data_IF_927853328390
#
_entry.id   IF_927853328390
#
_cell.length_a   1.000
_cell.length_b   1.000
_cell.length_c   1.000
_cell.angle_alpha   90.00
_cell.angle_beta   90.00
_cell.angle_gamma   90.00
#
_symmetry.space_group_name_H-M   'P 1'
#
loop_
_entity.id
_entity.type
_entity.pdbx_description
1 polymer ?
#
# COMPACT_ATOMS: atom_id res chain seq x y z
N UNK A 1 2.20 -13.67 11.90
CA UNK A 1 3.21 -13.00 12.18
C UNK A 1 4.64 -13.31 11.90
N UNK A 2 5.28 -12.31 10.84
CA UNK A 2 6.27 -13.07 10.02
C UNK A 2 7.45 -12.46 10.80
N UNK A 3 8.87 -13.00 11.50
CA UNK A 3 9.83 -12.50 12.40
C UNK A 3 11.27 -12.90 12.06
N UNK A 4 11.93 -12.36 11.31
CA UNK A 4 13.79 -12.32 11.48
C UNK A 4 14.19 -11.83 12.63
N UNK A 5 15.19 -12.92 12.75
CA UNK A 5 16.41 -12.11 13.68
C UNK A 5 16.96 -11.15 13.11
N UNK A 6 17.06 -10.13 14.11
CA UNK A 6 18.48 -9.07 14.00
C UNK A 6 19.52 -9.32 13.82
N UNK A 7 20.31 -9.83 12.86
CA UNK A 7 21.37 -9.93 13.07
C UNK A 7 22.49 -8.92 12.55
N UNK A 8 23.36 -9.11 12.14
CA UNK A 8 24.62 -8.07 11.85
C UNK A 8 24.52 -7.60 10.42
N UNK A 9 23.85 -8.61 9.54
CA UNK A 9 23.39 -8.39 8.06
C UNK A 9 22.13 -8.46 7.86
N UNK A 10 21.34 -8.71 8.57
CA UNK A 10 19.97 -8.01 8.43
C UNK A 10 20.19 -6.04 8.45
N UNK A 11 20.88 -6.07 9.67
CA UNK A 11 21.17 -4.33 10.00
C UNK A 11 21.69 -3.56 9.05
N UNK A 12 22.91 -4.51 8.00
CA UNK A 12 23.81 -3.57 7.37
C UNK A 12 22.70 -3.73 5.95
N UNK A 13 21.57 -4.46 5.43
CA UNK A 13 21.06 -4.55 4.49
C UNK A 13 19.85 -3.54 4.83
N UNK A 14 19.10 -3.35 6.45
CA UNK A 14 18.46 -2.23 6.85
C UNK A 14 18.97 -0.82 6.34
N UNK A 15 19.72 -0.58 6.96
CA UNK A 15 20.79 0.46 6.24
C UNK A 15 21.17 0.90 5.16
N UNK A 16 21.63 -0.21 4.44
CA UNK A 16 21.78 0.14 2.64
C UNK A 16 20.54 0.35 2.16
N UNK A 17 19.56 -0.22 2.47
CA UNK A 17 17.72 -0.14 1.79
C UNK A 17 17.30 0.89 2.35
N UNK A 18 17.57 1.45 3.24
CA UNK A 18 17.37 2.81 3.65
C UNK A 18 16.65 3.46 2.12
N UNK A 19 17.10 3.47 1.64
CA UNK A 19 16.32 3.96 0.01
C UNK A 19 16.38 2.92 -1.10
N UNK A 20 15.94 3.02 -2.28
CA UNK A 20 15.84 2.09 -3.35
C UNK A 20 16.98 1.67 -3.93
N UNK A 21 17.61 0.59 -3.41
CA UNK A 21 18.79 0.15 -4.25
C UNK A 21 19.02 -1.36 -5.07
N UNK A 22 19.97 -1.49 -5.99
CA UNK A 22 19.48 -2.51 -6.93
C UNK A 22 20.44 -3.57 -6.41
N UNK A 23 19.72 -4.85 -6.81
CA UNK A 23 20.01 -6.05 -6.19
C UNK A 23 21.29 -6.49 -6.10
N UNK A 24 22.07 -6.02 -7.33
CA UNK A 24 23.45 -6.24 -7.58
C UNK A 24 24.40 -5.50 -6.45
N UNK A 25 24.26 -4.10 -6.38
CA UNK A 25 24.67 -3.53 -4.79
C UNK A 25 24.21 -3.94 -3.38
N UNK A 26 23.33 -4.83 -3.41
CA UNK A 26 23.06 -5.89 -2.19
C UNK A 26 24.01 -6.37 -1.85
N UNK A 27 23.90 -7.28 -3.30
CA UNK A 27 24.91 -8.60 -3.15
C UNK A 27 26.41 -8.24 -3.35
N UNK A 28 26.56 -7.12 -3.80
CA UNK A 28 28.30 -6.29 -3.82
C UNK A 28 28.65 -6.36 -2.43
N UNK A 29 27.83 -5.47 -1.54
CA UNK A 29 27.67 -5.25 -0.35
C UNK A 29 28.36 -5.86 0.38
N UNK A 30 27.30 -7.22 0.76
CA UNK A 30 27.34 -8.13 1.65
C UNK A 30 28.62 -9.08 0.96
N UNK A 31 28.74 -9.39 -0.18
CA UNK A 31 29.57 -10.17 -0.48
C UNK A 31 31.41 -9.44 -0.05
N UNK A 32 31.44 -8.25 0.04
CA UNK A 32 32.82 -7.31 0.50
C UNK A 32 32.61 -7.47 1.87
N UNK A 33 31.57 -7.39 2.65
CA UNK A 33 31.31 -7.37 4.25
C UNK A 33 31.52 -8.87 4.53
N UNK A 34 31.51 -9.78 4.16
CA UNK A 34 31.42 -11.39 4.43
C UNK A 34 31.88 -12.22 3.26
N UNK A 35 33.52 -11.88 3.32
CA UNK A 35 34.37 -12.80 2.06
C UNK A 35 34.52 -14.01 2.14
N UNK A 36 34.35 -14.71 3.17
CA UNK A 36 34.19 -16.14 3.42
C UNK A 36 33.00 -17.01 3.48
N UNK A 37 31.64 -16.20 2.90
CA UNK A 37 30.47 -16.75 2.89
C UNK A 37 30.10 -16.88 1.43
N UNK A 38 29.51 -18.01 0.88
CA UNK A 38 29.51 -18.51 -0.78
C UNK A 38 28.18 -17.37 -0.77
N UNK A 39 28.23 -17.48 -2.24
CA UNK A 39 27.46 -16.16 -2.80
C UNK A 39 26.38 -16.98 -2.94
N UNK A 40 25.69 -18.01 -2.95
CA UNK A 40 24.61 -18.84 -2.93
C UNK A 40 24.31 -18.55 -2.00
N UNK A 41 24.34 -18.54 -0.60
CA UNK A 41 23.59 -18.20 0.67
C UNK A 41 23.82 -17.13 0.75
N UNK A 42 24.32 -16.28 0.44
CA UNK A 42 23.95 -14.30 0.37
C UNK A 42 22.52 -14.12 -0.59
N UNK A 43 22.72 -14.75 -1.81
CA UNK A 43 21.71 -14.77 -2.71
C UNK A 43 20.45 -15.18 -1.68
N UNK A 44 20.43 -17.00 -1.16
CA UNK A 44 18.89 -16.80 -0.94
C UNK A 44 18.49 -16.34 0.41
N UNK A 45 19.79 -15.31 1.17
CA UNK A 45 19.33 -14.50 2.63
C UNK A 45 18.57 -13.56 1.91
N UNK A 46 19.36 -12.77 0.88
CA UNK A 46 18.04 -11.81 0.26
C UNK A 46 17.18 -11.82 -0.18
N UNK A 47 16.91 -13.29 -1.45
CA UNK A 47 15.68 -13.96 -1.37
C UNK A 47 14.50 -14.47 -0.52
N UNK A 48 14.92 -14.44 0.70
CA UNK A 48 14.35 -14.94 1.82
C UNK A 48 13.68 -13.79 2.56
N UNK A 49 14.31 -12.33 2.48
CA UNK A 49 13.99 -11.02 3.13
C UNK A 49 12.83 -10.28 2.16
N UNK A 50 13.19 -10.60 0.21
CA UNK A 50 12.23 -10.43 0.02
C UNK A 50 10.98 -11.35 0.00
N UNK A 51 10.77 -12.64 0.18
CA UNK A 51 9.82 -13.54 0.15
C UNK A 51 9.04 -13.08 1.46
N UNK A 52 9.74 -12.49 2.66
CA UNK A 52 8.59 -12.13 3.70
C UNK A 52 8.38 -10.62 3.91
N UNK A 53 8.39 -9.67 2.46
CA UNK A 53 8.30 -8.43 2.56
C UNK A 53 9.23 -7.84 3.51
N UNK A 54 10.06 -8.07 3.98
CA UNK A 54 10.82 -6.99 4.62
C UNK A 54 12.22 -6.35 3.30
N UNK A 55 12.11 -6.46 2.62
CA UNK A 55 12.56 -5.89 1.03
C UNK A 55 11.27 -6.04 0.05
N UNK A 56 11.38 -4.68 -0.12
CA UNK A 56 10.05 -4.55 -0.94
C UNK A 56 10.79 -4.12 -2.39
N UNK A 57 10.51 -4.65 -3.35
CA UNK A 57 11.11 -4.58 -4.71
C UNK A 57 10.36 -3.30 -5.61
N UNK A 58 10.98 -2.42 -6.44
CA UNK A 58 10.16 -1.68 -7.49
C UNK A 58 9.23 -1.78 -7.77
N UNK A 59 9.01 -3.58 -8.51
CA UNK A 59 8.01 -3.52 -9.59
C UNK A 59 6.65 -3.67 -8.38
N UNK A 60 6.50 -3.58 -7.19
CA UNK A 60 5.32 -3.66 -6.58
C UNK A 60 5.15 -1.88 -6.84
N UNK A 61 3.53 -1.47 -7.47
CA UNK A 61 3.73 0.13 -7.54
C UNK A 61 3.39 0.28 -6.49
N UNK A 62 3.67 2.05 -5.85
CA UNK A 62 2.75 2.44 -4.96
C UNK A 62 1.30 2.94 -4.86
N UNK A 63 0.80 2.99 -3.95
CA UNK A 63 -0.93 2.94 -4.22
C UNK A 63 -0.86 4.40 -4.61
N UNK A 64 -0.27 5.10 -4.68
CA UNK A 64 -0.18 6.54 -5.03
C UNK A 64 -0.58 7.08 -6.84
N UNK A 65 0.09 6.37 -7.30
CA UNK A 65 0.36 5.64 -9.29
C UNK A 65 -1.23 6.08 -9.64
N UNK A 66 -1.37 6.89 -10.48
CA UNK A 66 -2.45 7.08 -11.13
C UNK A 66 -2.66 5.19 -12.06
N UNK A 67 -2.00 5.01 -12.37
CA UNK A 67 -2.27 3.53 -12.93
C UNK A 67 -0.84 2.63 -12.74
N UNK A 68 -1.60 1.86 -11.88
CA UNK A 68 -0.34 0.71 -11.08
C UNK A 68 0.18 -0.66 -12.35
N UNK A 69 -0.66 -0.53 -13.28
CA UNK A 69 -0.21 -1.95 -14.62
C UNK A 69 0.97 -0.90 -15.30
N UNK A 70 0.37 0.34 -15.93
CA UNK A 70 1.46 0.81 -16.56
C UNK A 70 2.48 1.26 -15.44
N UNK A 71 2.77 1.51 -14.61
CA UNK A 71 3.86 1.26 -13.57
C UNK A 71 4.99 0.28 -13.73
N UNK A 72 3.92 -0.73 -13.45
CA UNK A 72 4.82 -2.39 -13.37
C UNK A 72 5.24 -2.55 -15.01
N UNK A 73 4.84 -2.08 -15.68
CA UNK A 73 5.48 -2.35 -17.21
C UNK A 73 6.87 -1.51 -17.14
N UNK A 74 6.62 -0.27 -16.73
CA UNK A 74 8.03 0.73 -16.91
C UNK A 74 8.69 0.40 -16.20
N UNK A 75 8.85 0.13 -14.84
CA UNK A 75 10.02 -0.57 -14.19
C UNK A 75 10.10 -1.64 -14.55
N UNK A 76 9.59 -2.78 -14.75
CA UNK A 76 10.15 -4.11 -15.56
C UNK A 76 11.13 -3.49 -17.00
N UNK A 77 10.59 -2.52 -17.63
CA UNK A 77 11.35 -2.30 -19.29
C UNK A 77 12.61 -1.63 -18.47
N UNK A 78 12.70 -0.69 -17.60
CA UNK A 78 14.01 -0.09 -16.82
C UNK A 78 14.63 -0.79 -16.41
N UNK A 79 14.44 -2.01 -15.69
CA UNK A 79 15.45 -2.97 -15.39
C UNK A 79 15.81 -4.35 -16.03
N UNK A 80 15.23 -3.73 -17.47
CA UNK A 80 16.24 -4.84 -18.95
C UNK A 80 15.32 -6.01 -18.61
N UNK A 81 14.40 -6.36 -17.76
CA UNK A 81 14.21 -7.88 -17.32
C UNK A 81 13.34 -8.44 -18.56
N UNK A 82 14.42 -9.39 -19.16
CA UNK A 82 13.74 -10.06 -20.83
C UNK A 82 12.77 -10.82 -20.23
N UNK A 83 11.68 -10.85 -20.60
CA UNK A 83 10.41 -12.01 -20.50
C UNK A 83 9.27 -12.16 -21.27
N UNK A 84 9.14 -13.16 -21.40
CA UNK A 84 7.60 -13.45 -22.37
C UNK A 84 6.42 -12.81 -21.53
N UNK A 85 6.32 -12.51 -20.22
CA UNK A 85 5.75 -11.98 -19.52
C UNK A 85 5.25 -10.24 -19.94
N UNK A 86 6.68 -9.92 -20.12
CA UNK A 86 6.29 -8.15 -20.59
C UNK A 86 5.76 -8.32 -21.49
N UNK A 87 6.13 -9.14 -22.75
CA UNK A 87 5.21 -9.04 -23.80
C UNK A 87 3.90 -9.40 -23.68
N UNK A 88 3.56 -10.02 -22.72
CA UNK A 88 1.87 -10.41 -22.26
C UNK A 88 1.56 -9.69 -21.63
N UNK A 89 1.82 -8.56 -20.79
CA UNK A 89 1.76 -7.18 -20.36
C UNK A 89 1.51 -6.40 -21.34
N UNK A 90 2.37 -6.21 -21.99
CA UNK A 90 1.76 -5.04 -23.52
C UNK A 90 1.16 -5.55 -24.13
N UNK A 91 0.46 -6.53 -24.71
CA UNK A 91 -0.44 -7.45 -25.26
C UNK A 91 -1.59 -6.66 -24.35
N UNK A 92 -1.84 -7.01 -23.23
CA UNK A 92 -2.73 -7.15 -22.43
C UNK A 92 -3.33 -5.09 -22.40
N UNK A 93 -2.25 -4.75 -22.34
CA UNK A 93 -2.33 -2.75 -22.44
C UNK A 93 -2.86 -2.84 -23.91
N UNK A 94 -2.77 -3.44 -24.73
CA UNK A 94 -3.09 -2.61 -26.01
C UNK A 94 -4.74 -3.69 -25.95
N UNK A 95 -5.05 -4.39 -25.53
CA UNK A 95 -6.32 -4.63 -25.59
C UNK A 95 -7.46 -3.98 -24.94
N UNK A 96 -6.98 -3.27 -23.64
CA UNK A 96 -7.37 -2.48 -22.47
C UNK A 96 -7.82 -1.03 -23.18
N UNK A 97 -6.33 -0.58 -23.60
CA UNK A 97 -6.92 0.46 -24.85
C UNK A 97 -7.88 0.56 -25.94
N UNK A 98 -7.53 -0.83 -26.66
CA UNK A 98 -8.99 -0.83 -27.50
C UNK A 98 -10.11 -1.23 -26.88
N UNK A 99 -10.50 -1.69 -25.92
CA UNK A 99 -11.54 -1.89 -25.66
C UNK A 99 -12.20 -0.56 -24.87
N UNK A 100 -11.42 0.34 -24.01
CA UNK A 100 -11.99 1.70 -23.73
C UNK A 100 -12.21 2.65 -24.66
N UNK A 101 -12.09 1.63 -26.02
CA UNK A 101 -12.43 3.10 -27.21
C UNK A 101 -13.70 2.74 -27.72
N UNK A 102 -14.03 1.50 -27.19
CA UNK A 102 -15.50 0.87 -27.58
C UNK A 102 -16.60 1.65 -27.23
N UNK A 103 -17.65 2.14 -27.70
CA UNK A 103 -18.99 2.31 -27.08
C UNK A 103 -19.38 1.70 -26.07
N UNK A 104 -20.15 1.73 -25.01
CA UNK A 104 -20.97 1.30 -23.95
C UNK A 104 -21.80 0.28 -24.44
N UNK A 105 -21.99 -1.18 -24.71
CA UNK A 105 -22.99 -2.50 -25.32
C UNK A 105 -22.29 -3.00 -26.27
N UNK A 106 -21.01 -2.55 -26.65
CA UNK A 106 -20.31 -3.03 -28.01
C UNK A 106 -19.17 -3.56 -28.16
N UNK A 107 -18.47 -4.13 -26.50
CA UNK A 107 -17.33 -4.17 -26.17
C UNK A 107 -17.44 -5.34 -25.72
N UNK A 108 -18.46 -6.29 -25.42
CA UNK A 108 -18.82 -7.51 -25.15
C UNK A 108 -17.50 -8.87 -25.13
N UNK A 109 -17.05 -9.37 -26.52
CA UNK A 109 -16.32 -10.33 -27.31
C UNK A 109 -14.75 -9.40 -26.68
N UNK A 110 -14.46 -8.40 -26.98
CA UNK A 110 -13.57 -7.90 -26.58
C UNK A 110 -13.34 -8.08 -25.22
N UNK A 111 -14.07 -7.69 -24.59
CA UNK A 111 -13.99 -7.93 -23.13
C UNK A 111 -13.89 -9.00 -22.52
N UNK A 112 -14.41 -10.14 -22.72
CA UNK A 112 -13.99 -11.25 -22.50
C UNK A 112 -13.13 -11.95 -23.09
N UNK A 113 -12.18 -11.81 -24.35
CA UNK A 113 -11.17 -11.96 -24.46
C UNK A 113 -10.22 -11.68 -23.64
N UNK A 114 -10.02 -10.05 -23.80
CA UNK A 114 -9.39 -9.68 -22.61
C UNK A 114 -9.25 -10.57 -21.37
N UNK A 115 -10.04 -10.87 -20.76
CA UNK A 115 -10.32 -11.67 -19.33
C UNK A 115 -9.90 -13.03 -19.59
N UNK A 116 -10.12 -13.59 -20.84
CA UNK A 116 -8.95 -14.86 -21.28
C UNK A 116 -7.45 -14.61 -21.03
N UNK A 117 -7.33 -13.50 -21.58
CA UNK A 117 -5.39 -13.15 -22.02
C UNK A 117 -5.13 -12.72 -20.75
N UNK A 118 -5.57 -12.32 -19.42
CA UNK A 118 -5.29 -12.05 -18.34
C UNK A 118 -5.35 -13.26 -17.82
N UNK A 119 -6.40 -14.11 -17.51
CA UNK A 119 -6.50 -15.71 -17.32
C UNK A 119 -5.20 -16.72 -17.90
N UNK A 120 -5.15 -16.78 -19.12
CA UNK A 120 -4.03 -17.34 -19.43
C UNK A 120 -2.70 -17.18 -18.38
N UNK A 121 -2.64 -15.38 -18.24
CA UNK A 121 -1.29 -15.21 -17.91
C UNK A 121 -1.18 -15.43 -16.21
N UNK A 122 -2.36 -15.01 -15.45
CA UNK A 122 -2.50 -15.58 -14.32
C UNK A 122 -4.07 -15.31 -13.49
N UNK A 123 -4.68 -16.94 -13.76
CA UNK A 123 -5.84 -16.97 -13.11
C UNK A 123 -5.91 -16.04 -12.01
N UNK A 124 -7.28 -15.84 -12.09
CA UNK A 124 -7.90 -15.22 -10.74
C UNK A 124 -9.21 -14.48 -11.06
N UNK A 125 -10.06 -14.26 -9.77
CA UNK A 125 -11.20 -14.33 -9.93
C UNK A 125 -12.14 -13.15 -10.64
N UNK A 126 -11.40 -11.78 -10.95
CA UNK A 126 -11.90 -10.83 -11.34
C UNK A 126 -10.17 -9.81 -11.77
N UNK A 127 -9.77 -10.16 -12.83
CA UNK A 127 -8.68 -9.44 -13.06
C UNK A 127 -8.90 -8.40 -13.76
N UNK A 128 -9.49 -7.62 -14.23
CA UNK A 128 -9.99 -6.36 -14.43
C UNK A 128 -11.14 -5.52 -13.81
N UNK A 129 -11.05 -4.45 -13.55
CA UNK A 129 -11.21 -3.56 -12.81
C UNK A 129 -11.98 -2.03 -13.92
N UNK A 130 -13.42 -2.17 -14.35
CA UNK A 130 -13.38 -0.94 -15.61
C UNK A 130 -14.70 0.24 -14.49
N UNK A 131 -14.16 1.18 -14.64
CA UNK A 131 -14.90 2.47 -14.08
C UNK A 131 -15.53 3.16 -15.21
N UNK A 132 -16.74 3.58 -15.20
CA UNK A 132 -17.34 4.16 -16.12
C UNK A 132 -17.78 5.43 -16.24
N UNK A 133 -16.74 6.49 -17.05
CA UNK A 133 -16.93 8.10 -16.47
C UNK A 133 -18.40 8.40 -17.73
N UNK A 134 -18.97 9.39 -17.02
CA UNK A 134 -20.01 10.22 -18.09
C UNK A 134 -19.38 11.26 -18.60
N UNK A 135 -19.00 11.49 -20.04
CA UNK A 135 -18.71 12.60 -20.53
C UNK A 135 -19.70 13.84 -20.86
N UNK A 136 -20.77 13.74 -20.17
CA UNK A 136 -21.53 14.52 -19.81
C UNK A 136 -21.19 15.99 -18.90
N UNK A 137 -21.17 17.41 -19.32
CA UNK A 137 -20.89 18.44 -18.15
C UNK A 137 -21.91 19.63 -18.91
N UNK A 138 -22.89 19.33 -18.72
CA UNK A 138 -24.80 19.67 -18.81
C UNK A 138 -25.07 19.34 -17.46
N UNK A 139 -24.72 18.98 -16.93
CA UNK A 139 -25.22 18.66 -15.62
C UNK A 139 -24.31 20.20 -14.53
N UNK A 140 -25.25 20.85 -14.61
CA UNK A 140 -25.13 22.36 -13.42
C UNK A 140 -26.04 22.07 -12.25
N UNK A 141 -25.14 22.61 -11.27
CA UNK A 141 -26.19 23.20 -10.27
C UNK A 141 -26.37 24.43 -10.27
N UNK A 142 -27.24 24.92 -9.76
CA UNK A 142 -27.41 26.57 -9.71
C UNK A 142 -27.47 26.33 -8.26
N UNK A 143 -27.44 28.29 -8.11
CA UNK A 143 -26.72 29.14 -6.90
C UNK A 143 -27.32 28.48 -5.82
N UNK A 144 -29.26 28.31 -5.53
CA UNK A 144 -29.64 28.24 -4.85
C UNK A 144 -29.30 26.36 -3.73
N UNK A 145 -29.73 25.42 -4.86
CA UNK A 145 -28.90 24.33 -4.37
C UNK A 145 -27.60 24.07 -4.04
N UNK A 146 -26.87 24.91 -4.80
CA UNK A 146 -25.21 24.96 -4.09
C UNK A 146 -25.27 25.37 -2.62
N UNK A 147 -26.38 26.20 -2.67
CA UNK A 147 -26.19 26.96 -0.91
C UNK A 147 -26.81 26.01 -0.32
N UNK A 148 -27.82 25.15 -0.64
CA UNK A 148 -28.29 24.35 0.65
C UNK A 148 -27.84 22.91 0.76
N UNK A 149 -26.84 22.53 0.04
CA UNK A 149 -25.79 21.46 -0.28
C UNK A 149 -24.92 21.79 0.91
N UNK A 150 -24.57 23.15 0.71
CA UNK A 150 -23.36 24.10 1.87
C UNK A 150 -24.33 23.85 3.03
N UNK A 151 -25.22 24.43 3.51
CA UNK A 151 -26.15 24.50 4.65
C UNK A 151 -25.99 23.46 5.42
N UNK A 152 -26.24 22.58 4.59
CA UNK A 152 -26.56 21.15 5.06
C UNK A 152 -25.41 20.33 5.35
N UNK A 153 -24.53 20.42 4.79
CA UNK A 153 -22.95 19.94 5.13
C UNK A 153 -22.26 21.30 6.50
N UNK A 154 -23.16 22.25 6.33
CA UNK A 154 -22.58 22.67 7.60
C UNK A 154 -23.26 22.49 9.03
N UNK A 155 -24.95 22.22 8.49
CA UNK A 155 -25.79 21.63 9.67
C UNK A 155 -24.99 19.52 9.65
N UNK A 156 -24.55 19.25 9.22
CA UNK A 156 -24.13 18.16 9.46
C UNK A 156 -22.37 18.52 10.33
N UNK A 157 -21.85 19.28 9.89
CA UNK A 157 -20.95 19.50 10.65
C UNK A 157 -20.99 19.79 12.13
N UNK A 158 -21.66 20.36 12.38
CA UNK A 158 -22.46 21.33 13.13
C UNK A 158 -22.96 20.10 14.30
N UNK A 159 -23.74 19.24 13.88
CA UNK A 159 -24.21 17.58 14.82
C UNK A 159 -23.18 16.83 14.89
N UNK A 160 -22.34 16.95 14.33
CA UNK A 160 -21.32 15.79 14.12
C UNK A 160 -19.69 16.52 15.71
N UNK A 161 -20.03 17.83 16.09
CA UNK A 161 -19.19 18.33 16.72
C UNK A 161 -18.98 17.77 18.01
N UNK A 162 -20.56 17.68 18.64
CA UNK A 162 -21.14 16.98 20.23
C UNK A 162 -20.53 15.39 19.65
N UNK A 163 -20.43 14.77 18.67
CA UNK A 163 -20.29 13.20 18.74
C UNK A 163 -18.58 13.22 18.42
N UNK A 164 -17.92 14.14 17.83
CA UNK A 164 -16.60 14.01 17.42
C UNK A 164 -15.41 14.18 18.92
N UNK A 165 -16.43 14.98 19.89
CA UNK A 165 -15.53 14.46 21.07
C UNK A 165 -15.72 13.23 21.85
N UNK A 166 -16.61 12.32 21.18
CA UNK A 166 -16.43 10.59 21.27
C UNK A 166 -15.97 9.76 21.01
N UNK A 167 -14.62 10.35 19.97
CA UNK A 167 -13.66 9.39 19.79
C UNK A 167 -12.72 8.52 21.20
N UNK A 168 -13.98 8.46 21.76
CA UNK A 168 -13.83 7.98 23.45
C UNK A 168 -12.32 7.18 23.25
N UNK A 169 -11.98 6.32 22.52
CA UNK A 169 -10.88 5.52 22.28
C UNK A 169 -9.49 6.51 22.24
N UNK A 170 -9.95 7.29 21.08
CA UNK A 170 -8.66 8.96 20.95
C UNK A 170 -8.23 9.57 22.36
N UNK A 171 -9.59 9.99 22.97
CA UNK A 171 -9.17 10.68 24.30
C UNK A 171 -8.44 9.62 24.98
N UNK A 172 -8.98 8.34 25.41
CA UNK A 172 -8.65 7.48 26.32
C UNK A 172 -7.19 7.59 26.14
N UNK A 173 -6.66 6.63 24.59
CA UNK A 173 -5.72 6.66 24.49
C UNK A 173 -4.51 8.20 24.55
N UNK A 174 -4.96 9.43 24.17
CA UNK A 174 -4.83 10.44 24.40
C UNK A 174 -4.08 10.65 26.02
N UNK A 175 -5.01 10.47 26.60
CA UNK A 175 -4.87 10.67 28.23
C UNK A 175 -3.69 9.28 28.57
N UNK A 176 -3.21 8.59 28.34
CA UNK A 176 -2.71 7.65 28.18
C UNK A 176 -0.99 7.66 28.09
N UNK A 177 -1.00 8.72 26.85
CA UNK A 177 -0.01 9.01 26.32
C UNK A 177 0.88 9.93 27.50
N UNK A 178 -0.28 11.03 27.39
CA UNK A 178 -0.03 12.23 28.44
C UNK A 178 0.95 11.96 29.65
N UNK A 179 -0.32 11.09 30.43
CA UNK A 179 0.34 9.87 31.74
C UNK A 179 1.70 9.46 31.63
N UNK A 180 2.14 8.85 30.30
CA UNK A 180 2.92 8.46 30.25
C UNK A 180 4.30 9.45 30.07
N UNK A 181 4.16 10.17 29.28
CA UNK A 181 4.94 10.78 28.17
C UNK A 181 5.07 12.29 28.13
N UNK A 182 3.89 13.02 28.98
CA UNK A 182 3.55 14.06 29.77
C UNK A 182 3.40 15.05 28.18
N UNK A 183 3.74 16.17 28.36
CA UNK A 183 3.16 17.08 27.31
C UNK A 183 4.29 18.21 26.52
N UNK A 184 5.15 17.74 26.65
CA UNK A 184 6.48 18.21 26.08
C UNK A 184 7.66 17.78 25.50
N UNK A 185 7.22 16.34 25.12
CA UNK A 185 8.14 15.47 24.42
C UNK A 185 7.21 14.74 23.14
N UNK A 186 8.18 14.48 21.70
CA UNK A 186 7.96 13.54 20.69
C UNK A 186 8.44 12.36 20.93
N UNK A 187 7.65 10.91 21.03
CA UNK A 187 7.80 10.34 21.04
C UNK A 187 7.74 10.05 19.52
N UNK A 188 8.69 8.70 18.99
CA UNK A 188 8.47 8.28 17.50
C UNK A 188 7.37 6.70 17.52
N UNK A 189 6.11 6.90 16.38
CA UNK A 189 5.15 6.47 16.64
C UNK A 189 5.43 4.92 16.37
N UNK A 190 6.43 4.39 16.01
CA UNK A 190 6.65 2.89 15.93
C UNK A 190 6.64 2.26 17.74
N UNK A 191 7.91 3.15 18.46
CA UNK A 191 8.37 2.88 19.82
C UNK A 191 6.49 3.55 20.42
N UNK A 192 5.69 4.17 20.25
CA UNK A 192 4.48 4.69 21.34
C UNK A 192 3.72 3.41 20.72
N UNK A 193 3.56 2.83 19.50
CA UNK A 193 2.54 1.61 19.65
C UNK A 193 3.01 0.54 19.49
N UNK A 194 4.36 -0.04 19.97
CA UNK A 194 5.15 -0.77 20.64
C UNK A 194 4.34 -1.65 22.08
N UNK A 195 3.55 -2.57 21.97
CA UNK A 195 3.21 -3.06 23.17
C UNK A 195 4.24 -3.33 24.26
N UNK A 196 5.38 -3.54 24.06
CA UNK A 196 6.56 -3.69 25.05
C UNK A 196 7.58 -2.88 25.04
N UNK A 197 7.40 -2.15 24.54
CA UNK A 197 8.48 -0.45 24.86
C UNK A 197 7.49 1.00 24.57
N UNK A 198 6.63 0.95 24.48
CA UNK A 198 5.57 1.96 24.42
C UNK A 198 3.87 1.41 24.92
N UNK A 199 3.10 2.34 24.36
CA UNK A 199 1.61 1.90 25.02
C UNK A 199 0.64 1.38 23.93
N UNK A 200 1.15 0.83 23.27
CA UNK A 200 0.35 -0.28 22.22
C UNK A 200 -0.25 0.57 21.25
N UNK A 201 -1.23 -0.32 20.50
CA UNK A 201 -2.47 0.64 19.88
C UNK A 201 -3.42 0.82 20.63
N UNK A 202 -4.26 2.14 20.26
CA UNK A 202 -5.46 2.15 20.57
C UNK A 202 -6.62 1.29 20.16
N UNK A 203 -7.24 0.81 21.76
CA UNK A 203 -8.18 -0.53 21.82
C UNK A 203 -8.80 -0.56 20.53
N UNK A 204 -9.75 0.42 20.07
CA UNK A 204 -10.46 0.09 18.72
C UNK A 204 -9.70 -0.79 17.40
N UNK A 205 -7.99 -0.58 17.81
CA UNK A 205 -7.09 -1.00 16.31
C UNK A 205 -7.05 -2.44 16.11
N UNK A 206 -7.17 -2.90 15.58
CA UNK A 206 -7.34 -4.48 14.96
C UNK A 206 -5.63 -4.96 14.10
N UNK A 207 -5.55 -3.92 13.73
CA UNK A 207 -3.75 -4.22 12.80
C UNK A 207 -2.86 -3.50 13.30
N UNK A 208 -1.98 -4.34 14.14
CA UNK A 208 -2.35 -5.62 15.06
C UNK A 208 -3.21 -5.22 16.39
N UNK A 209 -4.11 -5.64 16.94
CA UNK A 209 -4.84 -5.86 17.81
C UNK A 209 -4.21 -5.85 18.91
N UNK A 210 -4.70 -4.55 19.77
CA UNK A 210 -4.26 -3.89 21.03
C UNK A 210 -3.63 -4.77 22.03
N UNK A 211 -2.88 -5.38 22.65
CA UNK A 211 -2.23 -6.63 23.38
C UNK A 211 -3.03 -5.50 25.13
N UNK A 212 -3.14 -4.42 25.53
CA UNK A 212 -3.66 -3.96 26.61
C UNK A 212 -5.19 -4.02 26.95
N UNK A 213 -5.48 -5.21 27.47
CA UNK A 213 -6.60 -4.56 27.59
C UNK A 213 -7.31 -3.42 28.54
N UNK A 214 -8.17 -2.72 27.95
CA UNK A 214 -9.23 -1.78 28.31
C UNK A 214 -10.26 -1.86 28.28
N UNK A 215 -10.88 -2.07 29.27
CA UNK A 215 -12.62 -2.19 29.70
C UNK A 215 -13.59 -1.06 28.54
N UNK A 216 -13.78 -2.02 27.56
CA UNK A 216 -14.36 -0.97 27.01
C UNK A 216 -16.11 -0.93 27.43
N UNK A 217 -16.04 -0.05 28.02
CA UNK A 217 -17.51 0.36 28.46
C UNK A 217 -18.40 1.16 27.34
N UNK A 218 -18.60 0.14 26.66
CA UNK A 218 -20.33 0.82 25.89
C UNK A 218 -21.01 1.65 26.47
#
# INVERSE_FOLDING_TARGET
EVSVRATSVFYLINELCGECVAYQEIIRSLTENYENTPISKINQYVEDLIDKEFLISNLRPPMTVSDQFQYLIAQAESSQIPNEFLRACRKIQYQIDEYNRITIGKGEYKYLNLIETMNELIKTSSPLQVDTGLDDFSIQLDNETSLAISELASVFTYMAVPFAKRLDHLEKYKNVFLERYGYEREIPLLEMLCSSAGIGAPATYTNPSNEFFEETSF
#
